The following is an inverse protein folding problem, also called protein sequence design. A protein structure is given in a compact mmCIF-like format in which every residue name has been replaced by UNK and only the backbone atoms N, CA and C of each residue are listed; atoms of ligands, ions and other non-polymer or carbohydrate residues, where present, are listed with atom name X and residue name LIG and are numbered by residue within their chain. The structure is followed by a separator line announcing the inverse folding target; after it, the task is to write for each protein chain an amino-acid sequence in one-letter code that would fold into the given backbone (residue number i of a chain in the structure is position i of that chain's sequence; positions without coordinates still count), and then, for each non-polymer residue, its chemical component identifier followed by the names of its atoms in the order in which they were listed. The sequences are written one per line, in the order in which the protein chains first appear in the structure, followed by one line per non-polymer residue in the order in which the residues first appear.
data_IF_809181123308
#
_entry.id   IF_809181123308
#
_cell.length_a   1.000
_cell.length_b   1.000
_cell.length_c   1.000
_cell.angle_alpha   90.00
_cell.angle_beta   90.00
_cell.angle_gamma   90.00
#
_symmetry.space_group_name_H-M   'P 1'
#
loop_
_entity.id
_entity.type
_entity.pdbx_description
1 polymer ?
#
# COMPACT_ATOMS: atom_id res chain seq x y z
N UNK A 1 -31.41 -19.06 11.35
CA UNK A 1 -31.00 -17.71 10.78
C UNK A 1 -30.08 -17.00 11.74
N UNK A 2 -28.75 -16.72 12.22
CA UNK A 2 -28.00 -16.99 13.05
C UNK A 2 -27.96 -15.48 13.86
N UNK A 3 -28.56 -15.20 15.07
CA UNK A 3 -29.21 -14.43 15.81
C UNK A 3 -27.51 -12.69 15.46
N UNK A 4 -26.53 -13.12 15.65
CA UNK A 4 -25.46 -13.01 15.57
C UNK A 4 -25.25 -11.95 14.22
N UNK A 5 -26.04 -12.26 12.79
CA UNK A 5 -25.97 -11.60 11.64
C UNK A 5 -27.04 -11.08 12.18
N UNK A 6 -28.19 -10.80 12.40
CA UNK A 6 -29.13 -10.18 13.05
C UNK A 6 -28.53 -8.74 13.66
N UNK A 7 -27.57 -9.03 14.74
CA UNK A 7 -27.16 -8.08 15.43
C UNK A 7 -25.96 -7.01 15.12
N UNK A 8 -25.31 -7.36 13.92
CA UNK A 8 -24.17 -6.82 12.76
C UNK A 8 -25.09 -5.74 12.17
N UNK A 9 -26.58 -5.94 11.38
CA UNK A 9 -27.03 -5.45 10.74
C UNK A 9 -27.46 -3.83 11.65
N UNK A 10 -27.33 -4.11 12.60
CA UNK A 10 -28.31 -3.15 13.76
C UNK A 10 -27.03 -2.68 14.63
N UNK A 11 -25.78 -2.88 14.40
CA UNK A 11 -25.36 -1.80 15.69
C UNK A 11 -24.03 -1.42 15.48
N UNK A 12 -23.65 -1.26 13.76
CA UNK A 12 -22.39 -0.48 13.15
C UNK A 12 -22.01 -1.02 11.48
N UNK A 13 -21.71 -0.08 10.91
CA UNK A 13 -21.18 -0.06 9.73
C UNK A 13 -20.02 -1.44 9.89
N UNK A 14 -20.75 -2.49 9.62
CA UNK A 14 -19.84 -3.22 9.39
C UNK A 14 -18.96 -3.36 7.87
N UNK A 15 -17.64 -4.30 7.70
CA UNK A 15 -17.14 -4.18 6.25
C UNK A 15 -17.51 -4.27 5.19
N UNK A 16 -17.80 -3.25 4.46
CA UNK A 16 -18.14 -3.61 2.96
C UNK A 16 -17.22 -3.78 2.22
N UNK A 17 -17.49 -5.43 2.04
CA UNK A 17 -16.26 -6.08 0.99
C UNK A 17 -16.82 -5.72 -0.03
N UNK A 18 -18.02 -5.08 -0.58
CA UNK A 18 -17.85 -4.30 -2.37
C UNK A 18 -17.01 -2.95 -2.09
N UNK A 19 -17.09 -2.12 -1.68
CA UNK A 19 -16.41 -0.72 -0.93
C UNK A 19 -14.79 -1.25 -1.36
N UNK A 20 -14.43 -2.30 -0.34
CA UNK A 20 -13.12 -2.95 -0.21
C UNK A 20 -12.60 -3.04 -1.58
N UNK A 21 -13.74 -3.91 -2.11
CA UNK A 21 -12.97 -4.06 -3.45
C UNK A 21 -12.52 -2.92 -4.60
N UNK A 22 -13.68 -2.16 -4.73
CA UNK A 22 -14.10 -0.60 -5.48
C UNK A 22 -12.69 0.11 -5.30
N UNK A 23 -12.21 0.29 -3.81
CA UNK A 23 -11.41 1.10 -3.58
C UNK A 23 -9.82 0.33 -3.98
N UNK A 24 -10.06 -1.19 -3.71
CA UNK A 24 -8.58 -1.86 -4.54
C UNK A 24 -8.25 -1.73 -6.02
N UNK A 25 -9.65 -1.81 -6.68
CA UNK A 25 -9.52 -1.41 -8.00
C UNK A 25 -9.08 -0.59 -8.66
N UNK A 26 -9.36 0.82 -7.62
CA UNK A 26 -9.53 2.35 -8.47
C UNK A 26 -7.31 1.92 -7.91
N UNK A 27 -7.02 1.51 -6.86
CA UNK A 27 -5.95 1.88 -6.55
C UNK A 27 -4.43 0.73 -7.82
N UNK A 28 -5.29 -0.31 -8.67
CA UNK A 28 -4.86 -0.87 -10.01
C UNK A 28 -3.68 0.07 -10.31
N UNK A 29 -4.72 0.52 -11.60
CA UNK A 29 -4.24 1.81 -12.39
C UNK A 29 -3.22 2.76 -12.09
N UNK A 30 -4.16 3.23 -10.63
CA UNK A 30 -2.78 4.35 -9.84
C UNK A 30 -1.33 3.48 -9.71
N UNK A 31 -1.36 2.52 -8.88
CA UNK A 31 0.01 1.87 -8.30
C UNK A 31 0.62 2.04 -10.27
N UNK A 32 0.11 1.60 -11.04
CA UNK A 32 0.88 1.33 -12.32
C UNK A 32 1.68 2.01 -12.84
N UNK A 33 0.62 3.46 -12.87
CA UNK A 33 1.27 4.58 -13.32
C UNK A 33 2.49 5.17 -12.45
N UNK A 34 2.56 5.18 -11.07
CA UNK A 34 3.51 5.04 -10.09
C UNK A 34 4.88 4.16 -10.19
N UNK A 35 4.60 3.15 -10.68
CA UNK A 35 5.56 2.19 -10.90
C UNK A 35 6.32 2.59 -12.39
N UNK A 36 5.47 3.23 -13.58
CA UNK A 36 6.43 3.68 -14.65
C UNK A 36 6.98 4.50 -14.21
N UNK A 37 6.16 5.16 -13.04
CA UNK A 37 6.97 6.94 -12.90
C UNK A 37 8.25 6.71 -12.43
N UNK A 38 8.09 5.75 -11.37
CA UNK A 38 9.71 5.61 -10.24
C UNK A 38 10.36 4.60 -11.59
N UNK A 39 10.00 3.65 -12.38
CA UNK A 39 10.67 3.14 -13.64
C UNK A 39 11.66 4.10 -14.39
N UNK A 40 11.09 5.25 -14.56
CA UNK A 40 11.61 6.25 -15.52
C UNK A 40 12.30 7.24 -14.80
N UNK A 41 12.03 7.38 -13.70
CA UNK A 41 12.99 8.45 -13.41
C UNK A 41 14.54 7.82 -12.17
N UNK A 42 14.09 5.91 -12.08
CA UNK A 42 15.09 5.35 -11.89
C UNK A 42 15.79 5.24 -12.99
N UNK A 43 15.79 4.81 -14.58
CA UNK A 43 16.26 5.24 -15.69
C UNK A 43 17.22 6.33 -15.93
N UNK A 44 16.65 7.73 -15.90
CA UNK A 44 17.14 8.93 -16.14
C UNK A 44 18.41 9.31 -14.94
N UNK A 45 18.03 8.74 -13.27
CA UNK A 45 18.48 8.80 -12.77
C UNK A 45 20.43 7.96 -12.77
N UNK A 46 20.17 6.71 -12.92
CA UNK A 46 20.99 5.63 -13.52
C UNK A 46 22.00 6.58 -15.27
N UNK A 47 21.23 7.14 -15.87
CA UNK A 47 22.29 7.90 -17.40
C UNK A 47 23.10 9.13 -16.60
N UNK A 48 22.08 9.93 -15.72
CA UNK A 48 22.83 11.04 -15.35
C UNK A 48 23.97 10.33 -14.41
N UNK A 49 23.93 9.23 -13.83
CA UNK A 49 24.90 9.12 -13.29
C UNK A 49 26.82 8.68 -14.11
N UNK A 50 25.86 8.20 -15.18
CA UNK A 50 27.28 7.67 -16.06
C UNK A 50 27.70 8.71 -16.74
N UNK A 51 27.13 10.05 -17.43
CA UNK A 51 27.42 11.34 -17.84
C UNK A 51 27.97 11.53 -16.85
N UNK A 52 27.76 12.03 -15.40
CA UNK A 52 28.89 12.77 -14.70
C UNK A 52 30.06 12.09 -14.39
N UNK A 53 30.19 10.74 -14.29
CA UNK A 53 31.41 9.82 -14.06
C UNK A 53 31.97 10.39 -15.07
N UNK A 54 31.61 10.55 -16.47
CA UNK A 54 32.30 10.59 -17.84
C UNK A 54 32.98 11.58 -17.70
N UNK A 55 32.40 12.83 -17.33
CA UNK A 55 32.86 14.32 -16.97
C UNK A 55 33.92 14.30 -15.88
N UNK A 56 34.24 13.31 -14.96
CA UNK A 56 35.06 13.46 -13.78
C UNK A 56 33.97 14.10 -12.70
N UNK A 57 33.15 14.28 -12.84
CA UNK A 57 32.30 14.90 -11.54
C UNK A 57 31.63 13.71 -10.78
N UNK A 58 32.75 13.17 -9.57
CA UNK A 58 32.23 12.43 -8.81
C UNK A 58 31.49 12.43 -7.68
N UNK A 59 31.59 13.16 -7.13
CA UNK A 59 30.37 14.31 -6.24
C UNK A 59 29.17 14.67 -6.42
N UNK A 60 28.74 15.00 -7.54
CA UNK A 60 27.82 14.85 -8.02
C UNK A 60 26.89 14.07 -8.71
N UNK A 61 27.77 12.50 -8.93
CA UNK A 61 27.90 11.57 -9.30
C UNK A 61 27.08 10.40 -8.65
N UNK A 62 27.62 10.85 -6.78
CA UNK A 62 27.29 9.90 -6.01
C UNK A 62 26.11 10.32 -5.35
N UNK A 63 25.76 12.19 -5.24
CA UNK A 63 24.28 12.43 -4.84
C UNK A 63 22.92 11.88 -6.26
N UNK A 64 23.60 11.64 -7.26
CA UNK A 64 22.58 11.14 -8.12
C UNK A 64 22.61 9.43 -8.05
N UNK A 65 23.33 8.88 -7.31
CA UNK A 65 23.30 7.73 -6.74
C UNK A 65 21.83 7.14 -5.95
N UNK A 66 22.34 8.21 -4.90
CA UNK A 66 21.50 7.94 -3.83
C UNK A 66 20.02 8.34 -4.18
N UNK A 67 19.81 9.07 -5.07
CA UNK A 67 18.62 9.03 -6.12
C UNK A 67 18.10 7.66 -6.70
N UNK A 68 18.84 7.22 -7.26
CA UNK A 68 18.48 5.85 -7.98
C UNK A 68 18.00 4.86 -6.89
N UNK A 69 18.72 5.29 -6.03
CA UNK A 69 18.62 3.65 -4.81
C UNK A 69 17.09 4.32 -3.85
N UNK A 70 16.84 5.88 -4.09
CA UNK A 70 15.59 5.88 -3.63
C UNK A 70 14.85 5.60 -4.48
N UNK A 71 14.79 6.08 -5.82
CA UNK A 71 13.45 5.96 -6.72
C UNK A 71 13.04 4.23 -6.88
N UNK A 72 14.02 3.18 -6.76
CA UNK A 72 14.53 1.44 -6.92
C UNK A 72 13.51 1.60 -5.69
N UNK A 73 14.31 1.72 -4.35
CA UNK A 73 13.08 1.18 -3.03
C UNK A 73 11.89 1.79 -2.83
N UNK A 74 11.49 2.95 -3.25
CA UNK A 74 10.26 3.17 -3.55
C UNK A 74 9.36 2.79 -4.95
N UNK A 75 9.95 2.24 -5.67
CA UNK A 75 9.37 1.10 -6.93
C UNK A 75 9.12 0.25 -6.12
N UNK A 76 10.04 -0.96 -5.20
CA UNK A 76 9.91 -1.71 -4.69
C UNK A 76 8.77 -2.06 -3.88
N UNK A 77 8.37 -0.86 -2.55
CA UNK A 77 7.48 -0.55 -1.98
C UNK A 77 6.23 -0.51 -2.57
N UNK A 78 5.65 -0.03 -3.91
CA UNK A 78 4.86 0.33 -4.59
C UNK A 78 4.17 -1.00 -5.13
N UNK A 79 5.22 -1.76 -5.64
CA UNK A 79 5.27 -3.83 -5.75
C UNK A 79 4.78 -4.29 -4.83
N UNK A 80 5.11 -4.52 -3.56
CA UNK A 80 4.77 -4.88 -2.04
C UNK A 80 3.58 -4.51 -2.29
N UNK A 81 2.73 -3.14 -2.19
CA UNK A 81 1.80 -2.74 -1.86
C UNK A 81 1.04 -3.09 -2.71
N UNK A 82 0.95 -3.65 -4.26
CA UNK A 82 0.35 -4.05 -4.88
C UNK A 82 -0.28 -5.27 -4.81
N UNK A 83 0.94 -6.33 -4.26
CA UNK A 83 0.74 -7.86 -3.95
C UNK A 83 -0.41 -7.94 -2.46
N UNK A 84 0.15 -6.66 -1.11
CA UNK A 84 -1.10 -6.90 -0.31
C UNK A 84 -2.38 -6.57 -0.62
N UNK A 85 -2.15 -5.51 -1.54
CA UNK A 85 -3.60 -5.00 -2.10
C UNK A 85 -4.62 -6.08 -2.51
N UNK A 86 -3.51 -6.97 -3.52
CA UNK A 86 -4.12 -8.47 -4.18
C UNK A 86 -4.43 -9.35 -3.02
N UNK A 87 -3.76 -9.95 -2.60
CA UNK A 87 -4.34 -10.66 -1.30
C UNK A 87 -5.14 -10.59 -0.49
N UNK A 88 -5.50 -9.31 -0.05
CA UNK A 88 -6.81 -8.53 1.00
C UNK A 88 -7.88 -8.72 -0.15
N UNK A 89 -7.69 -8.68 -1.32
CA UNK A 89 -9.43 -8.25 -2.28
C UNK A 89 -9.13 -10.00 -2.41
N UNK A 90 -8.44 -10.83 -2.85
CA UNK A 90 -9.28 -12.18 -2.62
C UNK A 90 -9.14 -12.86 -1.63
N UNK A 91 -8.97 -12.37 -0.01
CA UNK A 91 -9.24 -12.83 1.30
C UNK A 91 -10.07 -11.54 1.46
N UNK A 92 -10.88 -11.12 0.83
CA UNK A 92 -11.92 -10.30 1.57
C UNK A 92 -13.06 -10.75 2.35
N UNK A 93 -13.22 -12.12 2.14
CA UNK A 93 -14.79 -12.59 2.83
C UNK A 93 -14.17 -13.06 3.71
N UNK A 94 -12.66 -13.06 4.44
CA UNK A 94 -12.22 -13.97 5.46
C UNK A 94 -12.33 -12.76 6.51
N UNK A 95 -11.54 -11.52 5.93
CA UNK A 95 -11.83 -9.85 6.43
C UNK A 95 -13.10 -9.66 7.03
N UNK A 96 -14.29 -10.00 6.67
CA UNK A 96 -15.46 -10.01 6.96
C UNK A 96 -15.93 -10.42 7.78
N UNK A 97 -15.29 -12.14 7.65
CA UNK A 97 -15.81 -12.58 9.25
C UNK A 97 -14.98 -12.51 10.25
N UNK A 98 -13.76 -12.41 10.40
CA UNK A 98 -13.63 -12.33 11.65
C UNK A 98 -13.45 -10.85 11.64
N UNK A 99 -13.36 -10.60 13.29
CA UNK A 99 -13.39 -9.58 14.22
C UNK A 99 -11.79 -8.64 14.31
N UNK A 100 -11.11 -9.65 14.43
CA UNK A 100 -9.41 -9.70 15.15
C UNK A 100 -9.13 -9.64 13.78
N UNK A 101 -7.68 -9.07 13.30
CA UNK A 101 -7.10 -9.67 11.87
C UNK A 101 -6.30 -10.97 12.32
N UNK A 102 -6.92 -11.60 11.18
CA UNK A 102 -6.43 -13.18 10.93
C UNK A 102 -4.47 -12.76 11.11
N UNK A 103 -3.78 -14.16 11.31
CA UNK A 103 -2.97 -14.30 11.59
C UNK A 103 -1.68 -14.19 10.09
N UNK A 104 -2.71 -14.62 8.93
CA UNK A 104 -2.33 -14.63 7.65
C UNK A 104 -2.48 -13.79 6.78
N UNK A 105 -3.26 -13.05 7.66
CA UNK A 105 -3.61 -11.50 6.79
C UNK A 105 -2.65 -10.12 7.57
N UNK A 106 -1.99 -10.50 8.78
CA UNK A 106 -1.79 -9.70 10.06
C UNK A 106 -0.41 -8.47 8.99
N UNK A 107 0.35 -9.20 8.37
CA UNK A 107 1.64 -8.63 7.80
C UNK A 107 1.02 -7.80 6.76
N UNK A 108 -0.12 -8.35 5.59
CA UNK A 108 -0.47 -7.35 4.91
C UNK A 108 -1.82 -6.59 5.10
N UNK A 109 -2.24 -6.42 6.23
CA UNK A 109 -3.01 -5.79 7.02
C UNK A 109 -2.15 -4.44 7.15
N UNK A 110 -1.37 -4.90 8.02
CA UNK A 110 -0.47 -3.97 9.27
C UNK A 110 0.68 -3.37 7.90
N UNK A 111 1.08 -4.15 7.08
CA UNK A 111 1.88 -2.75 6.41
C UNK A 111 1.09 -2.08 5.26
N UNK A 112 -0.16 -2.19 5.05
CA UNK A 112 -0.92 -1.32 4.01
C UNK A 112 -1.63 -0.09 4.80
N UNK A 113 -1.71 -0.26 6.16
CA UNK A 113 -1.96 0.42 7.36
C UNK A 113 -0.36 1.51 7.23
N UNK A 114 0.44 0.86 8.21
CA UNK A 114 1.61 1.54 7.80
C UNK A 114 2.34 2.83 6.53
N UNK A 115 2.19 1.75 5.83
CA UNK A 115 2.07 2.42 4.29
C UNK A 115 1.08 3.68 3.72
N UNK A 116 -0.01 3.83 4.43
CA UNK A 116 -1.08 5.03 4.08
C UNK A 116 -0.41 5.83 4.70
N UNK A 117 0.45 6.21 5.67
CA UNK A 117 0.71 7.41 6.06
C UNK A 117 1.45 8.26 5.22
N UNK A 118 2.61 7.23 4.53
CA UNK A 118 3.79 7.17 4.19
C UNK A 118 3.70 7.45 2.63
N UNK A 119 2.79 7.19 1.84
CA UNK A 119 2.83 6.88 0.55
C UNK A 119 1.56 7.81 -0.09
N UNK A 120 1.65 9.57 0.34
CA UNK A 120 0.87 10.20 -0.57
C UNK A 120 0.49 10.01 -1.66
N UNK A 121 1.22 9.68 -2.54
CA UNK A 121 0.91 9.31 -4.48
C UNK A 121 -0.37 8.51 -4.35
N UNK A 122 -0.66 7.93 -3.41
CA UNK A 122 -1.45 6.75 -3.40
C UNK A 122 -3.12 7.09 -2.13
N UNK A 123 -4.18 7.63 -2.51
CA UNK A 123 -4.87 8.36 -1.61
C UNK A 123 -5.89 7.35 -2.12
N UNK A 124 -5.71 6.21 -2.41
CA UNK A 124 -6.56 4.66 -1.96
C UNK A 124 -6.34 4.16 -0.74
N UNK A 125 -4.90 4.24 -0.64
CA UNK A 125 -4.09 3.47 0.62
C UNK A 125 -4.48 4.52 1.92
N UNK A 126 -4.89 5.34 2.04
CA UNK A 126 -5.67 6.10 3.05
C UNK A 126 -7.21 5.81 3.18
N UNK A 127 -8.23 5.67 1.94
CA UNK A 127 -9.41 4.96 2.12
C UNK A 127 -9.28 3.55 2.42
N UNK A 128 -8.29 2.66 1.93
CA UNK A 128 -8.00 1.25 2.46
C UNK A 128 -8.09 0.91 4.05
N UNK A 129 -6.74 1.83 4.51
CA UNK A 129 -6.43 2.42 6.11
C UNK A 129 -7.84 2.70 6.38
N UNK A 130 -8.56 3.69 6.00
CA UNK A 130 -9.47 3.70 6.73
C UNK A 130 -10.93 2.47 7.38
N UNK A 131 -11.13 1.98 6.05
CA UNK A 131 -11.49 0.14 6.14
C UNK A 131 -10.99 -0.73 6.76
N UNK A 132 -9.92 -0.64 7.28
CA UNK A 132 -9.15 -1.62 7.55
C UNK A 132 -9.02 -1.56 8.87
N UNK A 133 -9.13 -0.36 9.37
CA UNK A 133 -8.98 0.21 10.84
C UNK A 133 -10.23 0.34 11.45
N UNK A 134 -11.58 0.36 10.36
CA UNK A 134 -12.90 0.02 11.30
C UNK A 134 -13.38 -1.04 10.98
N UNK A 135 -12.92 -2.01 10.39
CA UNK A 135 -12.73 -3.85 10.84
C UNK A 135 -12.05 -3.91 11.77
N UNK A 136 -10.98 -3.81 12.20
CA UNK A 136 -10.13 -4.52 13.29
C UNK A 136 -9.51 -3.51 14.49
N UNK A 137 -10.32 -2.16 14.39
CA UNK A 137 -10.00 -1.20 15.35
C UNK A 137 -9.06 -0.48 15.27
N UNK A 138 -8.83 0.59 16.45
CA UNK A 138 -8.03 2.28 15.76
C UNK A 138 -7.09 1.50 16.82
N UNK A 139 -6.95 1.07 18.06
CA UNK A 139 -5.78 0.33 18.71
C UNK A 139 -4.75 -0.55 17.20
N UNK A 140 -5.28 -1.44 16.75
CA UNK A 140 -4.69 -2.22 16.08
C UNK A 140 -3.77 -0.69 14.55
N UNK A 141 -4.47 -0.02 14.20
CA UNK A 141 -3.98 0.26 13.42
C UNK A 141 -3.02 1.74 14.02
N UNK A 142 -3.02 2.03 15.05
CA UNK A 142 -2.21 2.66 16.33
C UNK A 142 -0.69 1.52 16.18
N UNK A 143 -1.02 0.45 16.26
CA UNK A 143 0.38 -0.43 16.77
C UNK A 143 1.21 -0.64 15.47
N UNK A 144 0.14 -0.83 14.23
CA UNK A 144 0.76 -1.03 12.68
C UNK A 144 1.40 0.72 12.19
N UNK A 145 1.51 1.84 12.98
CA UNK A 145 1.80 2.93 12.25
C UNK A 145 3.14 3.33 12.69
#
# INVERSE_FOLDING_TARGET
MDIRKKLRAFLGKGFRTTKFRSTIKLAVPRISILKNQRRARCSIARCDVIELLKLGNHDRALLRVEQVIMEQNMLDVVVIIEGYCHLLKERASLIQQEKVCPDELKEAVSSLVYAAIRCGELPELQEIRAILTSQFGKEFAAIAT
#
